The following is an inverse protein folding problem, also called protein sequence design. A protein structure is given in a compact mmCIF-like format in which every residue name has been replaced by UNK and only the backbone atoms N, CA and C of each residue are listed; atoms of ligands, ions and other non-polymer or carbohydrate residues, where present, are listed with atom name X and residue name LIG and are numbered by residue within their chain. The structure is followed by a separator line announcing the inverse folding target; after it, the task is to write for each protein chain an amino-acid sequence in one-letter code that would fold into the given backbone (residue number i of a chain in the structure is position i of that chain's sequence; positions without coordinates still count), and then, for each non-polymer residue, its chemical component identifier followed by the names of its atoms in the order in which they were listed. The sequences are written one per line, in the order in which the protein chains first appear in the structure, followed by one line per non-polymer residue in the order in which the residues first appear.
data_IF_966262143385
#
_entry.id   IF_966262143385
#
_cell.length_a   1.000
_cell.length_b   1.000
_cell.length_c   1.000
_cell.angle_alpha   90.00
_cell.angle_beta   90.00
_cell.angle_gamma   90.00
#
_symmetry.space_group_name_H-M   'P 1'
#
loop_
_entity.id
_entity.type
_entity.pdbx_description
1 polymer ?
#
# COMPACT_ATOMS: atom_id res chain seq x y z
N UNK A 1 -10.28 7.57 -0.48
CA UNK A 1 -8.36 7.61 -0.31
C UNK A 1 -7.91 7.02 -1.56
N UNK A 2 -6.98 8.39 -1.79
CA UNK A 2 -5.96 8.40 -3.08
C UNK A 2 -4.85 7.66 -2.62
N UNK A 3 -5.17 6.32 -2.55
CA UNK A 3 -3.30 5.41 -2.23
C UNK A 3 -3.20 5.34 -3.43
N UNK A 4 -2.02 4.64 -4.37
CA UNK A 4 -1.71 4.47 -5.33
C UNK A 4 -0.63 3.59 -5.09
N UNK A 5 -0.55 2.22 -5.98
CA UNK A 5 0.77 1.51 -5.55
C UNK A 5 1.18 0.84 -6.98
N UNK A 6 2.33 0.56 -7.16
CA UNK A 6 3.16 0.20 -8.55
C UNK A 6 3.91 -1.21 -7.94
N UNK A 7 4.15 -2.25 -8.78
CA UNK A 7 5.11 -3.26 -9.00
C UNK A 7 5.67 -3.12 -10.38
N UNK A 8 7.63 -3.07 -9.75
CA UNK A 8 8.77 -3.30 -10.67
C UNK A 8 9.36 -4.62 -10.35
N UNK A 9 9.49 -5.35 -11.71
CA UNK A 9 10.19 -6.63 -11.65
C UNK A 9 12.35 -6.21 -11.02
N UNK A 10 12.16 -7.34 -11.34
CA UNK A 10 13.69 -7.61 -10.62
C UNK A 10 14.78 -6.79 -12.28
N UNK A 11 14.37 -6.35 -13.58
CA UNK A 11 14.96 -5.67 -13.95
C UNK A 11 14.77 -4.28 -14.56
N UNK A 12 13.74 -3.72 -13.47
CA UNK A 12 13.13 -2.41 -13.25
C UNK A 12 11.75 -2.02 -14.17
N UNK A 13 11.32 -3.27 -14.78
CA UNK A 13 9.80 -2.97 -15.63
C UNK A 13 8.88 -2.99 -14.42
N UNK A 14 8.16 -2.09 -15.37
CA UNK A 14 6.69 -1.50 -14.65
C UNK A 14 5.63 -2.78 -14.73
N UNK A 15 5.52 -3.45 -13.90
CA UNK A 15 4.41 -5.00 -13.80
C UNK A 15 2.90 -4.07 -14.14
N UNK A 16 3.02 -3.58 -12.43
CA UNK A 16 1.40 -3.38 -12.64
C UNK A 16 1.47 -1.91 -11.63
N UNK A 17 -0.05 -1.06 -12.17
CA UNK A 17 -0.02 0.14 -11.48
C UNK A 17 -1.63 0.21 -11.27
N UNK A 18 -1.91 0.31 -9.93
CA UNK A 18 -3.09 0.18 -9.45
C UNK A 18 -3.53 1.53 -8.18
N UNK A 19 -4.81 1.95 -7.97
CA UNK A 19 -5.24 2.64 -6.93
C UNK A 19 -6.51 1.82 -6.18
N UNK A 20 -6.71 2.42 -5.20
CA UNK A 20 -7.54 2.38 -4.01
C UNK A 20 -8.81 1.92 -4.51
N UNK A 21 -9.75 0.99 -4.54
CA UNK A 21 -11.06 1.03 -5.02
C UNK A 21 -12.02 0.23 -3.99
N UNK A 22 -11.68 0.47 -2.46
CA UNK A 22 -12.18 -0.16 -1.34
C UNK A 22 -14.16 0.41 -1.62
N UNK A 23 -14.37 1.61 -1.67
CA UNK A 23 -16.05 2.22 -2.14
C UNK A 23 -16.07 2.18 -3.60
N UNK A 24 -15.83 2.34 -4.56
CA UNK A 24 -16.18 1.78 -6.23
C UNK A 24 -16.24 0.09 -6.02
N UNK A 25 -15.67 -0.66 -5.43
CA UNK A 25 -16.05 -2.02 -5.80
C UNK A 25 -16.86 -2.56 -4.91
N UNK A 26 -17.15 -1.90 -3.73
CA UNK A 26 -17.29 -2.16 -2.47
C UNK A 26 -16.70 -3.04 -1.65
N UNK A 27 -15.69 -3.69 -1.39
CA UNK A 27 -14.41 -4.15 -1.02
C UNK A 27 -13.83 -3.67 -0.25
N UNK A 28 -13.70 -4.12 1.07
CA UNK A 28 -12.77 -3.60 2.23
C UNK A 28 -11.59 -4.33 2.01
N UNK A 29 -11.20 -4.90 1.68
CA UNK A 29 -9.90 -5.34 1.05
C UNK A 29 -9.00 -4.91 -0.46
N UNK A 30 -9.99 -4.17 -1.20
CA UNK A 30 -9.30 -3.66 -2.49
C UNK A 30 -8.19 -2.42 -2.59
N UNK A 31 -7.39 -2.39 -1.19
CA UNK A 31 -6.55 -1.96 -0.98
C UNK A 31 -5.80 -1.69 -2.66
N UNK A 32 -4.52 -0.58 -2.71
CA UNK A 32 -3.96 -0.61 -3.75
C UNK A 32 -2.56 -1.52 -4.03
N UNK A 33 -2.22 -1.85 -2.74
CA UNK A 33 -1.23 -2.73 -2.39
C UNK A 33 -1.52 -4.03 -2.93
N UNK A 34 -2.85 -4.55 -2.94
CA UNK A 34 -3.65 -5.76 -2.76
C UNK A 34 -3.81 -5.91 -4.50
N UNK A 35 -4.86 -4.80 -5.16
CA UNK A 35 -4.61 -5.49 -6.12
C UNK A 35 -3.31 -5.09 -7.07
N UNK A 36 -2.06 -3.97 -6.52
CA UNK A 36 -1.24 -4.29 -7.95
C UNK A 36 -0.13 -5.82 -7.13
N UNK A 37 -0.65 -6.26 -6.33
CA UNK A 37 -0.09 -7.86 -6.32
C UNK A 37 -0.67 -9.11 -6.79
N UNK A 38 -2.29 -8.77 -6.99
CA UNK A 38 -3.16 -9.49 -7.87
C UNK A 38 -2.47 -9.58 -9.44
N UNK A 39 -2.33 -7.93 -9.79
CA UNK A 39 -2.18 -7.80 -11.17
C UNK A 39 -0.82 -8.03 -11.41
N UNK A 40 0.17 -7.95 -10.50
CA UNK A 40 1.65 -8.54 -10.98
C UNK A 40 1.56 -10.25 -10.73
N UNK A 41 0.91 -10.78 -10.10
CA UNK A 41 0.68 -12.15 -10.30
C UNK A 41 0.36 -12.81 -11.46
N UNK A 42 -0.52 -12.23 -11.99
CA UNK A 42 -1.49 -12.55 -13.14
C UNK A 42 -0.74 -12.00 -14.26
N UNK A 43 0.12 -10.94 -14.39
CA UNK A 43 1.27 -10.82 -15.16
C UNK A 43 2.20 -11.21 -15.42
N UNK A 44 2.76 -11.79 -14.66
CA UNK A 44 4.27 -12.52 -14.06
C UNK A 44 3.92 -14.31 -14.28
N UNK A 45 2.37 -14.81 -14.65
CA UNK A 45 2.17 -16.26 -14.02
C UNK A 45 2.98 -16.90 -12.68
N UNK A 46 2.80 -16.02 -11.77
CA UNK A 46 3.57 -16.89 -10.25
C UNK A 46 3.11 -15.59 -9.42
N UNK A 47 2.65 -16.28 -8.21
CA UNK A 47 2.08 -16.11 -7.13
C UNK A 47 3.25 -15.14 -5.93
N UNK A 48 4.17 -16.09 -6.10
CA UNK A 48 5.74 -14.91 -5.51
C UNK A 48 6.08 -14.46 -6.98
N UNK A 49 6.25 -13.17 -5.87
CA UNK A 49 6.70 -12.25 -6.76
C UNK A 49 8.07 -11.83 -6.14
N UNK A 50 8.98 -12.73 -5.83
CA UNK A 50 10.42 -12.73 -6.23
C UNK A 50 11.41 -11.63 -7.00
N UNK A 51 12.07 -11.02 -6.22
CA UNK A 51 12.91 -9.79 -7.31
C UNK A 51 11.99 -8.88 -7.27
N UNK A 52 10.56 -8.73 -7.07
CA UNK A 52 10.14 -7.57 -7.52
C UNK A 52 9.88 -6.62 -6.07
N UNK A 53 9.86 -5.12 -6.72
CA UNK A 53 9.47 -4.07 -5.49
C UNK A 53 7.76 -3.69 -5.57
N UNK A 54 7.58 -3.62 -4.75
CA UNK A 54 6.00 -2.61 -4.15
C UNK A 54 6.73 -1.85 -3.70
N UNK A 55 6.29 -0.61 -4.64
CA UNK A 55 5.78 0.94 -4.59
C UNK A 55 4.40 1.40 -3.72
N UNK A 56 4.27 2.21 -2.95
CA UNK A 56 3.05 2.65 -2.38
C UNK A 56 3.40 3.93 -2.15
N UNK A 57 2.06 4.95 -1.86
CA UNK A 57 2.39 6.17 -1.36
C UNK A 57 1.77 6.24 -0.02
N UNK A 58 1.49 5.38 0.71
CA UNK A 58 0.81 5.15 2.71
C UNK A 58 1.83 4.20 2.74
N UNK A 59 1.68 4.27 3.90
CA UNK A 59 2.70 3.03 4.50
C UNK A 59 1.46 1.72 4.61
N UNK A 60 1.91 0.28 4.58
CA UNK A 60 1.38 -0.87 4.12
C UNK A 60 0.39 -1.12 5.82
N UNK A 61 -1.08 -1.40 5.35
CA UNK A 61 -1.99 -1.92 6.77
C UNK A 61 -1.46 -3.39 6.78
N UNK A 62 -2.07 -3.72 8.02
CA UNK A 62 -1.76 -5.35 8.23
C UNK A 62 -2.09 -6.25 7.57
N UNK A 63 -3.07 -6.41 6.63
CA UNK A 63 -3.75 -6.65 5.42
C UNK A 63 -2.81 -6.92 4.41
N UNK A 64 -2.08 -5.84 4.26
CA UNK A 64 -1.51 -5.44 2.64
C UNK A 64 0.24 -6.06 2.71
N UNK A 65 0.28 -5.53 4.28
CA UNK A 65 2.01 -5.65 4.83
C UNK A 65 1.69 -7.81 4.79
N UNK A 66 0.97 -8.31 5.60
CA UNK A 66 1.21 -9.58 5.47
C UNK A 66 0.76 -10.43 3.79
N UNK A 67 0.24 -9.64 3.00
CA UNK A 67 0.06 -9.94 1.67
C UNK A 67 1.57 -10.18 0.78
N UNK A 68 1.76 -8.86 1.25
CA UNK A 68 3.17 -8.66 0.56
C UNK A 68 4.80 -9.66 1.07
N UNK A 69 4.30 -9.84 2.47
CA UNK A 69 5.20 -11.29 3.06
C UNK A 69 4.76 -12.53 2.09
N UNK A 70 3.70 -12.79 2.10
CA UNK A 70 3.16 -13.66 1.59
C UNK A 70 3.51 -14.24 -0.16
N UNK A 71 3.89 -13.11 -0.70
CA UNK A 71 4.26 -12.97 -2.42
C UNK A 71 5.37 -12.51 -2.40
N UNK A 72 6.31 -12.77 -1.20
CA UNK A 72 7.89 -12.81 -1.36
C UNK A 72 8.29 -11.70 -2.17
N UNK A 73 7.87 -10.31 -2.26
CA UNK A 73 8.61 -9.71 -2.60
C UNK A 73 9.42 -9.01 -1.96
N UNK A 74 10.70 -8.63 -2.82
CA UNK A 74 12.23 -8.25 -2.04
C UNK A 74 12.13 -7.22 -1.59
N UNK A 75 11.29 -5.88 -2.00
CA UNK A 75 11.72 -4.63 -1.90
C UNK A 75 10.20 -3.91 -1.46
N UNK A 76 9.47 -3.53 -0.04
CA UNK A 76 8.52 -2.43 -0.46
C UNK A 76 9.23 -1.06 -0.08
N UNK A 77 8.47 -0.36 -0.73
CA UNK A 77 8.95 1.41 -0.46
C UNK A 77 7.45 1.92 -0.50
N UNK A 78 7.40 2.51 0.52
CA UNK A 78 6.13 3.44 0.31
C UNK A 78 6.60 5.04 1.09
N UNK A 79 5.81 6.18 0.79
CA UNK A 79 5.78 7.18 0.91
C UNK A 79 5.90 7.60 2.19
N UNK A 80 4.60 8.21 2.51
CA UNK A 80 3.31 8.66 4.01
C UNK A 80 3.75 7.70 4.90
N UNK A 81 3.58 7.96 6.16
CA UNK A 81 3.53 7.00 7.52
C UNK A 81 1.81 7.15 7.41
N UNK A 82 1.47 5.97 8.43
CA UNK A 82 -0.20 6.06 8.73
C UNK A 82 -0.31 5.46 10.33
N UNK A 83 -0.03 6.58 10.94
CA UNK A 83 -0.30 7.11 12.33
C UNK A 83 -0.88 5.96 13.56
N UNK A 84 -2.47 5.80 12.23
CA UNK A 84 -3.19 4.85 12.53
C UNK A 84 -3.79 3.20 12.49
N UNK A 85 -3.46 3.19 11.45
CA UNK A 85 -3.19 1.38 10.54
C UNK A 85 -1.90 1.28 9.66
N UNK A 86 -0.58 2.10 10.17
CA UNK A 86 0.48 1.43 9.59
C UNK A 86 1.47 0.32 9.98
N UNK A 87 1.90 -0.64 9.40
CA UNK A 87 2.09 -2.01 10.17
C UNK A 87 3.53 -2.15 9.29
N UNK A 88 3.95 -1.06 8.72
CA UNK A 88 5.33 -1.28 8.52
C UNK A 88 6.62 -0.44 9.74
N UNK A 89 5.98 -0.29 11.09
CA UNK A 89 6.80 0.44 11.59
C UNK A 89 5.98 1.34 13.00
N UNK A 90 5.11 2.10 12.12
CA UNK A 90 4.20 3.44 13.04
C UNK A 90 3.07 2.76 13.56
N UNK A 91 2.52 1.88 13.94
CA UNK A 91 1.42 0.85 14.74
C UNK A 91 2.49 -0.31 15.13
N UNK A 92 2.71 -1.22 14.27
CA UNK A 92 3.23 -1.95 14.51
C UNK A 92 3.94 -2.73 13.40
N UNK A 93 4.83 -3.66 12.92
CA UNK A 93 5.83 -4.31 12.13
C UNK A 93 5.60 -5.45 11.62
N UNK A 94 4.98 -5.61 10.71
CA UNK A 94 5.33 -6.90 9.92
C UNK A 94 5.49 -7.48 9.00
N UNK A 95 6.24 -6.37 7.94
CA UNK A 95 7.11 -6.62 7.31
C UNK A 95 8.67 -7.04 7.75
N UNK A 96 9.07 -6.68 8.82
CA UNK A 96 10.09 -7.11 9.32
C UNK A 96 9.83 -8.36 10.49
N UNK A 97 8.91 -8.26 11.09
CA UNK A 97 8.70 -9.50 12.08
C UNK A 97 9.91 -10.96 11.97
N UNK A 98 10.49 -11.07 13.15
CA UNK A 98 11.41 -11.96 12.91
C UNK A 98 11.02 -13.65 13.08
N UNK A 99 9.93 -13.74 13.21
CA UNK A 99 9.62 -15.29 13.34
C UNK A 99 8.59 -15.20 12.43
N UNK A 100 8.54 -14.49 11.11
CA UNK A 100 7.41 -14.78 9.71
C UNK A 100 9.19 -15.69 8.53
N UNK A 101 8.28 -16.08 7.82
CA UNK A 101 9.48 -16.68 6.95
C UNK A 101 10.31 -16.21 5.75
N UNK A 102 9.68 -15.30 5.93
CA UNK A 102 9.84 -13.63 4.50
C UNK A 102 10.14 -12.55 5.34
N UNK A 103 11.26 -12.02 5.06
CA UNK A 103 11.62 -10.32 5.26
C UNK A 103 11.98 -9.44 4.36
N UNK A 104 11.24 -8.36 3.64
CA UNK A 104 11.23 -7.95 2.89
C UNK A 104 12.16 -6.65 3.01
N UNK A 105 12.66 -6.20 2.11
CA UNK A 105 13.76 -5.11 2.58
C UNK A 105 12.85 -3.87 2.48
N UNK A 106 12.55 -2.58 3.62
CA UNK A 106 11.69 -2.04 3.55
C UNK A 106 11.97 -0.48 3.63
N UNK A 107 11.90 0.28 2.69
CA UNK A 107 12.18 1.57 2.81
C UNK A 107 10.57 2.70 3.21
N UNK A 108 10.92 3.44 4.38
CA UNK A 108 9.80 4.63 4.77
C UNK A 108 9.75 5.88 4.47
N UNK A 109 9.12 6.87 4.13
CA UNK A 109 9.48 8.26 3.85
C UNK A 109 10.11 8.82 2.52
N UNK A 110 9.57 7.98 1.62
CA UNK A 110 10.33 8.49 0.15
C UNK A 110 8.86 8.95 -0.01
N UNK A 111 9.65 10.28 -0.97
CA UNK A 111 8.39 11.50 -1.35
C UNK A 111 7.48 11.52 0.05
N UNK A 112 7.92 11.43 1.13
CA UNK A 112 6.76 12.03 1.99
C UNK A 112 5.84 12.93 2.66
N UNK A 113 6.79 13.83 2.22
CA UNK A 113 5.87 15.17 2.09
C UNK A 113 4.76 15.29 1.03
N UNK A 114 5.05 14.93 -0.28
CA UNK A 114 4.39 14.92 -1.57
C UNK A 114 3.09 13.76 -1.25
N UNK A 115 3.41 12.95 -0.96
CA UNK A 115 2.33 11.86 -0.48
C UNK A 115 1.16 11.90 1.04
N UNK A 116 1.96 12.58 1.84
CA UNK A 116 0.94 13.51 2.99
C UNK A 116 0.42 14.78 2.59
N UNK A 117 0.80 14.98 1.37
CA UNK A 117 0.50 16.51 1.47
C UNK A 117 -1.37 15.94 0.08
N UNK A 118 -0.98 14.81 -0.68
CA UNK A 118 -2.23 14.04 -1.15
C UNK A 118 -3.48 13.42 -0.51
N UNK A 119 -2.68 13.31 0.65
CA UNK A 119 -3.86 12.69 1.68
C UNK A 119 -4.18 14.05 2.36
N UNK A 120 -3.59 14.63 3.01
CA UNK A 120 -4.29 15.80 3.48
C UNK A 120 -5.45 16.26 2.56
N UNK A 121 -4.79 17.27 1.30
CA UNK A 121 -5.77 17.71 0.08
C UNK A 121 -7.03 17.14 -0.01
N UNK A 122 -7.33 15.88 -0.09
CA UNK A 122 -8.21 14.77 -0.49
C UNK A 122 -9.53 14.91 0.81
N UNK A 123 -8.65 14.66 2.36
CA UNK A 123 -9.27 14.94 3.44
C UNK A 123 -9.59 16.30 4.10
N UNK A 124 -9.23 17.37 3.46
CA UNK A 124 -9.68 18.79 3.58
C UNK A 124 -10.81 19.18 2.79
N UNK A 125 -10.67 18.72 1.60
CA UNK A 125 -11.73 18.91 0.42
C UNK A 125 -13.34 17.95 1.05
N UNK A 126 -13.13 16.57 1.27
CA UNK A 126 -14.07 15.69 2.13
C UNK A 126 -14.57 16.99 3.29
N UNK A 127 -14.04 17.13 4.44
CA UNK A 127 -14.63 18.22 5.16
C UNK A 127 -15.29 19.41 4.52
N UNK A 128 -14.63 19.88 3.67
CA UNK A 128 -14.72 21.60 2.93
C UNK A 128 -16.52 21.35 2.35
N UNK A 129 -16.52 20.31 1.59
CA UNK A 129 -17.85 19.83 1.12
C UNK A 129 -19.04 19.76 1.62
N UNK A 130 -18.47 20.22 3.33
CA UNK A 130 -20.19 20.05 3.91
C UNK A 130 -20.73 18.46 4.31
N UNK A 131 -19.58 17.33 4.18
CA UNK A 131 -20.79 16.39 4.25
C UNK A 131 -20.87 16.37 5.79
N UNK A 132 -22.45 16.16 5.68
CA UNK A 132 -22.99 16.25 7.25
C UNK A 132 -22.54 14.66 7.31
N UNK A 133 -22.09 13.83 6.31
CA UNK A 133 -22.01 12.49 6.58
C UNK A 133 -20.76 12.50 7.25
N UNK A 134 -21.20 11.98 8.50
CA UNK A 134 -20.23 11.40 9.94
C UNK A 134 -19.57 9.59 9.28
N UNK A 135 -19.05 10.21 8.18
CA UNK A 135 -18.13 8.92 7.75
C UNK A 135 -16.91 9.28 7.95
N UNK A 136 -16.43 8.08 9.31
CA UNK A 136 -14.97 8.44 9.38
C UNK A 136 -13.80 8.32 8.19
N UNK A 137 -12.88 8.91 8.32
CA UNK A 137 -12.37 8.99 7.33
C UNK A 137 -11.66 7.83 6.76
N UNK A 138 -11.63 7.24 5.61
CA UNK A 138 -11.12 5.79 5.20
C UNK A 138 -9.28 6.29 5.01
N UNK A 139 -9.12 5.07 5.60
CA UNK A 139 -7.72 5.31 5.65
C UNK A 139 -6.81 4.54 4.43
N UNK A 140 -7.91 3.98 3.54
CA UNK A 140 -7.52 3.54 2.30
C UNK A 140 -8.56 3.09 1.57
#
# INVERSE_FOLDING_TARGET
VPVGALVVDRDGRLVAVTANRTVRDRDPTAHAELLALRAAAAALGDGRLTGCTLYVTLEPCAMCAGALVLARVDRVVFGAWDAKAGMAGSVGDVLRHPRLNHRPQVRGGVCEAECGEVLRAFFAARRGAGSSVDTPPEHR
#
